data_IF_196131979282
#
_entry.id   IF_196131979282
#
_cell.length_a   1.000
_cell.length_b   1.000
_cell.length_c   1.000
_cell.angle_alpha   90.00
_cell.angle_beta   90.00
_cell.angle_gamma   90.00
#
_symmetry.space_group_name_H-M   'P 1'
#
loop_
_entity.id
_entity.type
_entity.pdbx_description
1 polymer ?
#
# COMPACT_ATOMS: atom_id res chain seq x y z
N UNK A 1 -7.55 -7.30 7.92
CA UNK A 1 -6.82 -7.71 6.40
C UNK A 1 -7.04 -7.01 5.33
N UNK A 2 -6.75 -6.17 4.55
CA UNK A 2 -7.28 -6.03 3.19
C UNK A 2 -6.01 -7.03 2.07
N UNK A 3 -6.38 -7.64 1.08
CA UNK A 3 -5.43 -8.02 -0.12
C UNK A 3 -5.72 -7.78 -0.92
N UNK A 4 -4.63 -7.50 -1.78
CA UNK A 4 -5.09 -7.49 -3.30
C UNK A 4 -3.60 -8.03 -4.18
N UNK A 5 -3.60 -9.38 -4.84
CA UNK A 5 -2.93 -10.44 -5.02
C UNK A 5 -1.19 -10.41 -3.98
N UNK A 6 -0.35 -9.56 -4.81
CA UNK A 6 0.65 -9.44 -3.58
C UNK A 6 0.73 -8.00 -2.43
N UNK A 7 0.05 -7.58 -3.08
CA UNK A 7 0.09 -6.40 -2.17
C UNK A 7 -1.29 -6.98 -0.88
N UNK A 8 -0.67 -6.19 0.41
CA UNK A 8 -1.42 -6.73 1.40
C UNK A 8 -1.55 -5.19 2.33
N UNK A 9 -2.35 -4.96 3.14
CA UNK A 9 -2.51 -3.66 4.24
C UNK A 9 -3.27 -4.50 5.61
N UNK A 10 -2.87 -4.09 6.32
CA UNK A 10 -3.09 -4.65 7.99
C UNK A 10 -3.27 -3.27 8.42
N UNK A 11 -4.75 -2.78 9.05
CA UNK A 11 -4.94 -1.77 9.85
C UNK A 11 -5.69 -1.68 10.91
N UNK A 12 -5.57 -1.18 12.17
CA UNK A 12 -6.39 -1.01 13.16
C UNK A 12 -6.48 0.76 13.40
N UNK A 13 -7.83 0.79 14.07
CA UNK A 13 -8.25 2.09 14.93
C UNK A 13 -7.16 2.58 16.36
N UNK A 14 -6.76 1.16 16.37
CA UNK A 14 -6.42 1.11 17.88
C UNK A 14 -4.66 0.68 18.13
N UNK A 15 -3.97 1.22 18.22
CA UNK A 15 -2.32 0.92 18.22
C UNK A 15 -1.96 -0.27 18.91
N UNK A 16 -2.70 -0.87 19.81
CA UNK A 16 -2.11 -1.35 20.91
C UNK A 16 -2.54 -3.00 20.14
N UNK A 17 -3.45 -2.94 19.51
CA UNK A 17 -3.73 -4.39 19.18
C UNK A 17 -3.45 -4.87 18.13
N UNK A 18 -2.48 -3.59 17.55
CA UNK A 18 -2.06 -4.08 16.06
C UNK A 18 -0.88 -4.94 16.06
N UNK A 19 0.02 -5.28 17.26
CA UNK A 19 1.09 -6.13 17.10
C UNK A 19 0.36 -7.50 17.02
N UNK A 20 -0.94 -7.73 17.76
CA UNK A 20 -1.46 -8.93 17.93
C UNK A 20 -1.60 -9.36 16.56
N UNK A 21 -2.59 -8.46 15.51
CA UNK A 21 -3.14 -8.29 14.65
C UNK A 21 -1.27 -8.88 13.26
N UNK A 22 -0.38 -8.34 13.54
CA UNK A 22 0.33 -8.92 13.13
C UNK A 22 1.36 -9.85 13.32
N UNK A 23 1.04 -10.49 14.65
CA UNK A 23 1.84 -11.79 14.91
C UNK A 23 0.56 -12.81 14.25
N UNK A 24 -0.60 -12.63 14.33
CA UNK A 24 -1.74 -13.57 13.65
C UNK A 24 -1.49 -13.71 11.86
N UNK A 25 -0.88 -12.47 11.22
CA UNK A 25 -1.12 -12.49 10.03
C UNK A 25 0.58 -13.08 9.68
N UNK A 26 1.66 -12.91 10.39
CA UNK A 26 2.75 -13.61 10.23
C UNK A 26 2.62 -15.14 10.24
N UNK A 27 1.80 -15.59 10.86
CA UNK A 27 1.69 -16.66 11.13
C UNK A 27 0.76 -17.14 9.87
N UNK A 28 0.12 -17.00 9.68
CA UNK A 28 -0.30 -17.36 8.40
C UNK A 28 0.68 -17.38 7.10
N UNK A 29 1.14 -16.35 6.92
CA UNK A 29 2.39 -16.13 5.90
C UNK A 29 3.35 -17.23 6.40
N UNK A 30 3.79 -17.42 7.20
CA UNK A 30 4.61 -18.55 7.75
C UNK A 30 3.88 -20.10 7.46
N UNK A 31 3.10 -20.27 7.70
CA UNK A 31 2.12 -21.20 7.37
C UNK A 31 1.83 -22.18 6.33
N UNK A 32 1.63 -20.99 5.62
CA UNK A 32 1.59 -21.22 3.47
C UNK A 32 2.51 -20.88 3.06
N UNK A 33 4.15 -20.33 3.91
CA UNK A 33 5.20 -20.35 2.78
C UNK A 33 5.35 -19.13 2.33
N UNK A 34 4.01 -18.01 2.24
CA UNK A 34 4.37 -17.02 1.88
C UNK A 34 5.76 -16.07 2.19
N UNK A 35 6.54 -15.52 1.33
CA UNK A 35 7.63 -14.72 1.82
C UNK A 35 7.19 -12.92 1.57
N UNK A 36 7.08 -12.04 2.70
CA UNK A 36 7.73 -10.71 2.38
C UNK A 36 8.85 -10.37 1.98
N UNK A 37 9.05 -9.11 1.33
CA UNK A 37 9.78 -8.38 0.83
C UNK A 37 10.18 -7.42 2.01
N UNK A 38 11.04 -7.15 3.00
CA UNK A 38 11.20 -6.36 3.63
C UNK A 38 11.51 -4.67 3.25
N UNK A 39 12.45 -4.64 1.97
CA UNK A 39 12.46 -3.65 1.76
C UNK A 39 11.29 -3.01 0.95
N UNK A 40 10.32 -3.38 0.92
CA UNK A 40 9.36 -2.76 0.36
C UNK A 40 8.27 -2.94 1.39
N UNK A 41 8.06 -3.68 2.52
CA UNK A 41 7.17 -3.21 3.60
C UNK A 41 7.12 -2.09 4.39
N UNK A 42 6.44 -1.44 4.63
CA UNK A 42 6.20 -0.83 5.85
C UNK A 42 5.24 -1.27 7.18
N UNK A 43 5.83 -0.95 8.57
CA UNK A 43 5.12 -1.24 9.80
C UNK A 43 5.16 -0.10 10.85
N UNK A 44 4.22 0.11 11.96
CA UNK A 44 4.01 1.18 12.69
C UNK A 44 3.92 2.60 12.36
N UNK A 45 3.51 2.92 10.82
CA UNK A 45 3.12 3.63 10.30
C UNK A 45 1.98 4.40 10.73
N UNK A 46 1.60 5.55 10.90
CA UNK A 46 0.02 6.02 10.88
C UNK A 46 -0.43 6.21 9.70
N UNK A 47 -0.17 6.02 8.75
CA UNK A 47 -1.15 6.00 6.99
C UNK A 47 0.30 5.56 6.08
N UNK A 48 0.28 4.98 4.61
CA UNK A 48 1.15 4.78 4.00
C UNK A 48 0.54 4.40 2.51
N UNK A 49 1.30 3.62 1.56
CA UNK A 49 0.66 3.66 0.68
C UNK A 49 0.41 2.37 -0.17
N UNK A 50 -0.95 1.93 -0.12
CA UNK A 50 -1.49 0.85 -0.52
C UNK A 50 -2.00 1.38 -2.10
N UNK A 51 -2.02 -0.18 -2.97
CA UNK A 51 -2.56 0.12 -4.40
C UNK A 51 -2.34 1.58 -5.24
N UNK A 52 -0.95 2.44 -4.29
CA UNK A 52 -0.97 3.51 -5.45
C UNK A 52 -2.18 4.38 -4.49
N UNK A 53 -2.65 4.12 -3.68
CA UNK A 53 -3.92 5.08 -2.97
C UNK A 53 -2.62 5.80 -1.50
N UNK A 54 -3.08 6.99 -0.88
CA UNK A 54 -2.70 6.92 0.81
C UNK A 54 -3.88 6.17 1.71
N UNK A 55 -3.11 5.71 2.46
CA UNK A 55 -4.31 5.01 3.55
C UNK A 55 -3.99 5.31 4.84
N UNK A 56 -4.65 6.52 5.38
CA UNK A 56 -4.56 7.41 6.74
C UNK A 56 -5.62 6.89 7.36
N UNK A 57 -5.41 7.05 8.99
CA UNK A 57 -6.56 7.16 10.15
C UNK A 57 -8.03 7.77 9.71
N UNK A 58 -8.03 8.72 8.38
CA UNK A 58 -9.09 9.38 8.08
C UNK A 58 -9.99 9.03 7.05
N UNK A 59 -9.07 7.50 6.20
CA UNK A 59 -9.30 6.93 5.34
C UNK A 59 -8.64 7.03 3.89
N UNK A 60 -9.14 6.73 2.69
CA UNK A 60 -8.18 6.89 1.71
C UNK A 60 -8.11 8.47 0.88
N UNK A 61 -6.40 8.96 0.82
CA UNK A 61 -6.73 9.93 0.30
C UNK A 61 -5.75 9.91 -0.71
N UNK A 62 -5.85 10.92 -1.63
CA UNK A 62 -5.16 10.98 -3.27
C UNK A 62 -3.59 11.24 -2.86
N UNK A 63 -2.87 10.29 -3.57
CA UNK A 63 -1.72 10.28 -3.67
C UNK A 63 -0.80 11.30 -4.21
N UNK A 64 -0.32 12.46 -3.66
CA UNK A 64 0.42 13.38 -4.07
C UNK A 64 1.73 13.12 -5.19
N UNK A 65 1.80 12.34 -5.53
CA UNK A 65 2.95 11.87 -6.30
C UNK A 65 2.13 11.47 -7.22
N UNK A 66 0.90 10.97 -7.24
CA UNK A 66 0.19 10.93 -8.72
C UNK A 66 -0.69 11.76 -9.58
N UNK A 67 -0.61 12.43 -8.13
CA UNK A 67 -1.17 14.14 -8.80
C UNK A 67 -0.40 14.77 -9.09
N UNK A 68 0.53 14.87 -8.81
CA UNK A 68 2.03 15.67 -9.62
C UNK A 68 2.32 15.32 -10.89
N UNK A 69 2.25 13.80 -11.14
CA UNK A 69 2.17 13.09 -12.40
C UNK A 69 1.36 13.53 -13.49
N UNK A 70 0.40 14.04 -13.06
CA UNK A 70 -1.21 14.38 -14.04
C UNK A 70 -0.91 15.93 -14.01
N UNK A 71 -0.61 16.80 -13.54
CA UNK A 71 -0.39 18.02 -13.40
C UNK A 71 1.03 18.24 -14.37
N UNK A 72 2.07 17.80 -14.23
CA UNK A 72 3.26 17.77 -15.24
C UNK A 72 3.22 16.90 -16.49
N UNK A 73 1.87 16.35 -16.75
CA UNK A 73 2.05 15.53 -17.88
C UNK A 73 1.46 16.59 -19.05
N UNK A 74 2.42 16.33 -19.73
CA UNK A 74 2.84 17.05 -21.38
C UNK A 74 1.04 16.90 -22.16
N UNK A 75 0.85 17.42 -23.21
CA UNK A 75 -0.13 16.42 -24.02
C UNK A 75 0.22 15.68 -24.92
N UNK A 76 -0.51 14.77 -24.75
CA UNK A 76 -0.32 13.64 -25.42
C UNK A 76 0.35 13.53 -27.23
N UNK A 77 1.96 13.25 -27.38
CA UNK A 77 2.53 13.33 -28.84
C UNK A 77 1.51 12.20 -29.61
N UNK A 78 1.38 12.35 -30.88
CA UNK A 78 0.54 11.50 -31.81
C UNK A 78 1.57 10.84 -32.53
N UNK A 79 2.09 9.85 -32.51
CA UNK A 79 2.90 9.15 -33.71
C UNK A 79 2.17 8.36 -34.22
N UNK A 80 2.47 9.37 -35.40
CA UNK A 80 2.68 9.12 -36.79
C UNK A 80 3.45 8.15 -37.45
N UNK A 81 3.30 7.06 -37.38
CA UNK A 81 4.38 6.45 -37.66
C UNK A 81 3.85 6.31 -40.06
N UNK A 82 4.80 6.73 -40.54
CA UNK A 82 5.19 6.46 -41.83
C UNK A 82 5.28 4.92 -42.29
#
# INVERSE_FOLDING_TARGET
>A
MEVYVDDMLIKRKEVHHHVEDLNETFAVLRKYRLKLNPGKCAFGVSGGRFLGFMVTQRGIEANPDKIKAIIDMGPPAMKFND
#
